data_IF_136647780169
#
_entry.id   IF_136647780169
#
_cell.length_a   1.000
_cell.length_b   1.000
_cell.length_c   1.000
_cell.angle_alpha   90.00
_cell.angle_beta   90.00
_cell.angle_gamma   90.00
#
_symmetry.space_group_name_H-M   'P 1'
#
loop_
_entity.id
_entity.type
_entity.pdbx_description
1 polymer ?
#
# COMPACT_ATOMS: atom_id res chain seq x y z
N UNK A 1 -8.84 33.13 20.83
CA UNK A 1 -8.69 32.65 22.33
C UNK A 1 -7.36 33.33 22.66
N UNK A 2 -6.96 34.23 22.59
CA UNK A 2 -6.54 34.90 24.24
C UNK A 2 -5.27 34.09 24.72
N UNK A 3 -4.49 35.51 24.74
CA UNK A 3 -3.12 35.59 24.94
C UNK A 3 -2.80 35.24 26.34
N UNK A 4 -1.92 34.41 27.22
CA UNK A 4 -1.34 33.97 28.45
C UNK A 4 0.31 34.49 28.16
N UNK A 5 0.90 35.63 28.28
CA UNK A 5 1.98 36.21 28.80
C UNK A 5 2.24 35.62 30.19
N UNK A 6 2.57 34.80 30.78
CA UNK A 6 3.35 34.92 32.09
C UNK A 6 5.05 34.73 32.65
N UNK A 7 4.50 36.45 33.38
CA UNK A 7 6.17 36.41 33.93
C UNK A 7 6.96 35.77 34.94
N UNK A 8 7.59 35.16 35.14
CA UNK A 8 8.44 34.48 36.14
C UNK A 8 10.06 35.54 36.39
N UNK A 9 10.11 36.22 37.48
CA UNK A 9 11.21 36.95 37.96
C UNK A 9 11.97 35.75 38.67
N UNK A 10 13.58 36.01 38.41
CA UNK A 10 14.79 36.24 39.12
C UNK A 10 14.68 36.11 40.64
N UNK A 11 15.55 34.58 40.21
CA UNK A 11 16.29 34.65 41.89
C UNK A 11 17.50 34.35 41.05
N UNK A 12 18.81 35.11 41.39
CA UNK A 12 19.96 34.81 41.37
C UNK A 12 20.88 34.47 42.44
N UNK A 13 21.57 33.61 42.61
CA UNK A 13 22.25 33.14 44.21
C UNK A 13 23.47 34.17 43.58
N UNK A 14 24.29 34.55 44.25
CA UNK A 14 25.58 35.30 43.93
C UNK A 14 26.31 34.24 44.06
N UNK A 15 27.26 33.38 43.14
CA UNK A 15 28.18 33.17 43.70
C UNK A 15 29.39 33.92 42.47
N UNK A 16 30.55 34.00 43.04
CA UNK A 16 31.81 34.42 43.60
C UNK A 16 32.36 33.28 42.36
N UNK A 17 32.20 33.65 40.99
CA UNK A 17 32.87 32.78 39.87
C UNK A 17 34.51 33.23 39.72
N UNK A 18 35.45 32.62 40.53
CA UNK A 18 36.95 32.76 39.40
C UNK A 18 36.91 32.39 38.42
N UNK A 19 36.98 34.07 37.64
CA UNK A 19 37.16 34.01 36.14
C UNK A 19 38.68 33.71 36.06
N UNK A 20 38.45 32.18 35.57
CA UNK A 20 39.53 31.44 34.64
C UNK A 20 39.59 32.29 33.46
N UNK A 21 40.23 32.55 32.95
CA UNK A 21 40.42 33.14 31.60
C UNK A 21 40.18 31.81 30.37
N UNK A 22 39.06 32.18 29.50
CA UNK A 22 39.00 31.17 29.15
C UNK A 22 39.74 31.04 28.01
N UNK A 23 40.53 30.12 27.47
CA UNK A 23 41.48 30.25 26.35
C UNK A 23 40.57 30.27 25.02
N UNK A 24 41.38 31.70 24.39
CA UNK A 24 40.63 32.41 22.89
C UNK A 24 40.87 31.03 22.14
N UNK A 25 39.61 30.66 21.86
CA UNK A 25 39.19 29.24 20.95
C UNK A 25 39.64 30.65 19.42
N UNK A 26 40.57 29.39 18.94
CA UNK A 26 41.49 29.85 17.78
C UNK A 26 39.82 30.19 16.73
N UNK A 27 39.77 30.77 15.93
CA UNK A 27 38.41 30.94 14.87
C UNK A 27 38.83 29.51 13.98
N UNK A 28 40.33 29.36 13.94
CA UNK A 28 40.14 27.30 13.28
C UNK A 28 39.72 26.82 13.98
N UNK A 29 39.56 26.53 15.17
CA UNK A 29 39.11 25.78 15.88
C UNK A 29 37.11 25.77 16.19
N UNK A 30 37.12 27.04 16.13
CA UNK A 30 35.57 27.27 15.49
C UNK A 30 34.97 27.10 14.29
N UNK A 31 35.37 27.69 13.54
CA UNK A 31 35.09 26.57 12.12
C UNK A 31 34.90 25.70 11.80
N UNK A 32 36.37 24.72 12.07
CA UNK A 32 36.27 22.88 12.26
C UNK A 32 34.98 22.36 13.10
N UNK A 33 34.71 23.25 14.15
CA UNK A 33 33.15 22.74 15.36
C UNK A 33 31.70 22.86 14.16
N UNK A 34 32.22 24.34 13.77
CA UNK A 34 31.00 24.49 13.11
C UNK A 34 31.17 23.44 11.90
N UNK A 35 31.91 23.24 10.96
CA UNK A 35 31.65 22.08 9.96
C UNK A 35 31.77 20.73 10.67
N UNK A 36 32.16 20.29 11.64
CA UNK A 36 31.99 19.05 11.87
C UNK A 36 30.41 18.94 13.07
N UNK A 37 29.58 20.25 13.65
CA UNK A 37 28.34 19.93 13.78
C UNK A 37 27.37 20.19 12.37
N UNK A 38 27.87 20.79 11.53
CA UNK A 38 26.69 20.68 10.01
C UNK A 38 26.72 19.52 9.56
N UNK A 39 28.37 18.83 9.25
CA UNK A 39 28.10 17.76 8.71
C UNK A 39 27.24 16.47 9.39
N UNK A 40 27.73 16.53 10.89
CA UNK A 40 26.72 15.70 11.70
C UNK A 40 24.97 15.92 11.57
N UNK A 41 24.51 17.01 11.49
CA UNK A 41 22.96 17.74 11.71
C UNK A 41 22.71 17.31 10.21
N UNK A 42 23.65 16.90 8.74
CA UNK A 42 23.17 16.26 7.52
C UNK A 42 23.17 15.15 7.94
N UNK A 43 24.14 14.24 8.22
CA UNK A 43 24.12 12.86 8.53
C UNK A 43 23.00 12.56 9.24
N UNK A 44 22.12 13.02 10.57
CA UNK A 44 20.66 13.25 11.03
C UNK A 44 19.56 13.05 10.11
N UNK A 45 20.07 14.29 9.31
CA UNK A 45 18.51 14.11 8.52
C UNK A 45 18.83 13.34 7.10
N UNK A 46 19.65 12.71 6.91
CA UNK A 46 19.83 12.05 5.57
C UNK A 46 18.93 10.47 6.59
N UNK A 47 19.61 9.98 7.44
CA UNK A 47 19.19 9.14 8.52
C UNK A 47 17.73 9.11 8.30
N UNK A 48 17.44 10.40 9.29
CA UNK A 48 16.20 10.44 9.31
C UNK A 48 15.13 10.46 8.17
N UNK A 49 15.11 10.58 6.90
CA UNK A 49 14.45 10.40 5.59
C UNK A 49 14.77 9.23 4.80
N UNK A 50 15.78 8.67 5.25
CA UNK A 50 16.00 6.76 5.07
C UNK A 50 15.30 6.33 5.82
N UNK A 51 15.30 6.17 6.85
CA UNK A 51 14.18 5.38 7.73
C UNK A 51 12.59 6.08 7.48
N UNK A 52 12.38 7.23 7.27
CA UNK A 52 10.83 7.42 6.55
C UNK A 52 10.56 6.88 5.72
N UNK A 53 11.91 6.85 4.90
CA UNK A 53 11.34 5.77 2.79
C UNK A 53 11.36 4.38 3.51
N UNK A 54 11.97 3.99 4.28
CA UNK A 54 11.93 2.54 4.93
C UNK A 54 10.53 2.00 5.48
N UNK A 55 10.16 3.04 6.13
CA UNK A 55 8.79 2.74 7.02
C UNK A 55 7.86 2.91 6.13
N UNK A 56 7.83 3.80 5.03
CA UNK A 56 6.70 4.02 3.78
C UNK A 56 6.62 2.72 3.58
N UNK A 57 7.65 2.29 2.71
CA UNK A 57 8.14 1.25 1.82
C UNK A 57 7.20 0.07 2.90
N UNK A 58 7.53 -0.45 4.35
CA UNK A 58 7.28 -1.14 4.98
C UNK A 58 5.29 -1.06 5.19
N UNK A 59 5.04 -0.24 5.43
CA UNK A 59 3.65 0.38 5.25
C UNK A 59 2.72 -0.48 4.15
N UNK A 60 3.16 0.42 2.63
CA UNK A 60 2.82 -0.23 1.51
C UNK A 60 2.83 -1.84 1.72
N UNK A 61 3.91 -2.66 2.16
CA UNK A 61 4.26 -3.46 1.97
C UNK A 61 3.16 -4.48 2.24
N UNK A 62 2.77 -3.80 3.95
CA UNK A 62 1.89 -4.73 5.16
C UNK A 62 0.42 -4.63 4.53
N UNK A 63 0.05 -3.13 3.58
CA UNK A 63 -1.06 -3.01 3.01
C UNK A 63 -1.81 -4.10 2.22
N UNK A 64 -0.48 -4.02 0.77
CA UNK A 64 -0.25 -5.17 -0.12
C UNK A 64 -0.86 -6.24 0.29
N UNK A 65 -0.02 -6.88 1.37
CA UNK A 65 -0.27 -8.29 2.73
C UNK A 65 -1.92 -8.71 2.63
N UNK A 66 -2.38 -7.51 3.40
CA UNK A 66 -4.06 -7.48 3.13
C UNK A 66 -4.71 -7.81 2.13
N UNK A 67 -4.52 -6.84 1.20
CA UNK A 67 -5.06 -7.14 -0.44
C UNK A 67 -5.08 -8.47 -0.45
N UNK A 68 -3.74 -9.44 -0.49
CA UNK A 68 -4.26 -10.87 -0.57
C UNK A 68 -4.89 -11.10 0.07
N UNK A 69 -5.75 -11.41 1.05
CA UNK A 69 -6.37 -11.95 1.74
C UNK A 69 -8.20 -11.39 1.05
N UNK A 70 -8.45 -10.14 0.31
CA UNK A 70 -9.28 -9.83 -0.11
C UNK A 70 -9.22 -9.92 -1.35
N UNK A 71 -8.20 -10.18 -2.15
CA UNK A 71 -8.27 -10.89 -3.35
C UNK A 71 -8.77 -12.53 -3.47
N UNK A 72 -7.94 -13.29 -2.11
CA UNK A 72 -8.36 -14.97 -1.94
C UNK A 72 -10.09 -15.07 -1.42
N UNK A 73 -10.18 -14.11 -0.87
CA UNK A 73 -12.05 -13.69 -0.37
C UNK A 73 -12.72 -13.61 -1.66
N UNK A 74 -12.43 -12.97 -2.41
CA UNK A 74 -13.23 -12.71 -3.73
C UNK A 74 -12.94 -13.49 -4.75
N UNK A 75 -11.92 -14.32 -4.17
CA UNK A 75 -11.67 -15.48 -5.65
C UNK A 75 -12.64 -16.67 -4.93
N UNK A 76 -12.80 -16.78 -3.46
CA UNK A 76 -13.61 -18.04 -2.91
C UNK A 76 -15.30 -17.58 -3.72
N UNK A 77 -15.62 -15.89 -3.06
CA UNK A 77 -16.71 -15.57 -3.82
C UNK A 77 -17.15 -15.74 -5.22
N UNK A 78 -16.46 -15.34 -6.14
CA UNK A 78 -16.54 -16.00 -7.33
C UNK A 78 -16.59 -17.41 -7.74
N UNK A 79 -16.08 -18.23 -7.30
CA UNK A 79 -15.96 -19.95 -7.35
C UNK A 79 -17.74 -20.37 -6.75
N UNK A 80 -17.69 -19.24 -5.28
CA UNK A 80 -19.46 -19.75 -4.73
C UNK A 80 -20.80 -19.26 -5.87
N UNK A 81 -20.78 -18.00 -6.48
CA UNK A 81 -21.52 -17.71 -7.42
C UNK A 81 -20.96 -18.22 -8.36
N UNK A 82 -20.16 -18.74 -9.29
CA UNK A 82 -20.06 -19.46 -10.23
C UNK A 82 -21.16 -20.97 -9.80
N UNK A 83 -20.84 -21.64 -9.03
CA UNK A 83 -21.30 -22.94 -8.75
C UNK A 83 -22.82 -22.87 -8.66
N UNK A 84 -23.29 -21.70 -7.84
CA UNK A 84 -25.05 -21.63 -7.97
C UNK A 84 -25.55 -20.56 -9.54
N UNK A 85 -24.54 -19.84 -10.48
CA UNK A 85 -25.57 -19.52 -11.57
C UNK A 85 -25.61 -20.88 -11.74
N UNK A 86 -24.39 -22.01 -12.23
CA UNK A 86 -24.68 -23.32 -13.26
C UNK A 86 -25.85 -23.53 -12.20
N UNK A 87 -26.14 -23.82 -11.18
CA UNK A 87 -27.45 -24.85 -10.85
C UNK A 87 -28.44 -24.30 -11.10
N UNK A 88 -28.56 -22.73 -10.94
CA UNK A 88 -29.77 -22.27 -11.46
C UNK A 88 -29.93 -22.02 -13.02
N UNK A 89 -28.79 -22.17 -13.83
CA UNK A 89 -28.59 -22.33 -15.25
C UNK A 89 -29.61 -23.75 -15.72
N UNK A 90 -28.70 -24.96 -15.04
CA UNK A 90 -29.48 -26.39 -15.35
C UNK A 90 -31.12 -25.88 -14.49
N UNK A 91 -31.36 -25.99 -13.72
CA UNK A 91 -33.01 -25.58 -13.03
C UNK A 91 -34.02 -24.99 -14.16
N UNK A 92 -33.40 -23.58 -14.39
CA UNK A 92 -34.33 -23.47 -15.38
C UNK A 92 -34.38 -23.88 -16.45
N UNK A 93 -33.74 -25.16 -16.74
CA UNK A 93 -34.09 -25.59 -18.11
C UNK A 93 -35.06 -27.05 -17.65
N UNK A 94 -35.25 -27.08 -16.45
CA UNK A 94 -36.69 -28.14 -15.83
C UNK A 94 -37.61 -27.36 -15.11
N UNK A 95 -37.18 -26.35 -14.30
CA UNK A 95 -38.85 -25.73 -14.06
C UNK A 95 -38.42 -24.38 -13.99
N UNK A 96 -38.43 -23.52 -15.43
CA UNK A 96 -38.75 -22.13 -15.68
C UNK A 96 -38.67 -20.93 -14.34
N UNK A 97 -39.74 -21.02 -12.99
CA UNK A 97 -39.52 -20.31 -12.39
C UNK A 97 -38.99 -20.33 -11.23
N UNK A 98 -37.81 -21.66 -11.10
CA UNK A 98 -36.75 -21.64 -10.48
C UNK A 98 -35.83 -20.15 -10.32
N UNK A 99 -35.79 -19.40 -8.80
CA UNK A 99 -34.78 -18.61 -9.25
C UNK A 99 -34.54 -18.94 -7.57
N UNK A 100 -32.79 -18.31 -7.43
CA UNK A 100 -32.32 -17.90 -6.75
C UNK A 100 -32.37 -16.23 -6.08
N UNK A 101 -33.46 -16.13 -4.94
CA UNK A 101 -33.53 -14.76 -4.64
C UNK A 101 -32.70 -13.59 -4.21
N UNK A 102 -30.79 -14.96 -3.95
CA UNK A 102 -29.93 -13.90 -3.12
C UNK A 102 -28.70 -14.02 -4.34
N UNK A 103 -28.64 -14.51 -4.99
CA UNK A 103 -27.50 -14.80 -6.00
C UNK A 103 -27.18 -13.21 -6.78
N UNK A 104 -28.35 -12.39 -7.12
CA UNK A 104 -28.46 -11.32 -7.52
C UNK A 104 -27.19 -9.97 -6.34
N UNK A 105 -28.27 -10.86 -4.97
CA UNK A 105 -27.08 -9.59 -3.74
C UNK A 105 -25.95 -9.95 -3.91
N UNK A 106 -25.45 -10.99 -4.14
CA UNK A 106 -24.26 -11.93 -4.05
C UNK A 106 -23.20 -10.85 -4.93
N UNK A 107 -24.02 -11.22 -6.00
CA UNK A 107 -23.15 -10.21 -7.02
C UNK A 107 -22.78 -9.15 -7.17
N UNK A 108 -23.57 -8.14 -6.76
CA UNK A 108 -23.58 -6.54 -6.36
C UNK A 108 -22.00 -6.96 -5.00
N UNK A 109 -23.07 -7.88 -3.81
CA UNK A 109 -21.71 -7.44 -2.94
C UNK A 109 -20.39 -7.74 -3.67
N UNK A 110 -20.05 -8.66 -4.51
CA UNK A 110 -18.49 -8.95 -5.29
C UNK A 110 -17.92 -8.08 -5.85
N UNK A 111 -19.29 -7.23 -6.73
CA UNK A 111 -19.17 -6.29 -7.26
C UNK A 111 -19.00 -4.85 -6.51
N UNK A 112 -18.86 -4.60 -5.54
CA UNK A 112 -18.72 -3.71 -4.44
C UNK A 112 -17.26 -3.82 -3.87
N UNK A 113 -17.34 -5.21 -3.54
CA UNK A 113 -15.71 -5.57 -3.08
C UNK A 113 -14.72 -5.27 -4.12
N UNK A 114 -14.69 -5.87 -5.87
CA UNK A 114 -13.69 -5.74 -6.45
C UNK A 114 -13.09 -4.36 -6.27
N UNK A 115 -14.33 -3.25 -6.61
CA UNK A 115 -14.33 -2.36 -6.42
C UNK A 115 -13.27 -1.66 -5.53
N UNK A 116 -13.59 -1.85 -5.03
CA UNK A 116 -13.22 -1.19 -3.28
C UNK A 116 -11.57 -1.70 -3.45
N UNK A 117 -11.50 -3.13 -3.79
CA UNK A 117 -9.84 -3.92 -3.74
C UNK A 117 -9.36 -2.64 -4.84
N UNK A 118 -10.13 -2.53 -6.36
CA UNK A 118 -9.65 -1.36 -7.18
C UNK A 118 -9.21 -0.50 -7.05
N UNK A 119 -9.71 0.31 -6.36
CA UNK A 119 -9.40 1.82 -5.20
C UNK A 119 -7.98 2.19 -4.72
N UNK A 120 -8.10 0.69 -3.67
CA UNK A 120 -7.11 0.49 -2.67
C UNK A 120 -5.63 0.11 -3.03
N UNK A 121 -6.00 -0.92 -4.67
CA UNK A 121 -5.03 -0.96 -5.65
C UNK A 121 -3.97 0.38 -6.05
N UNK A 122 -5.01 1.25 -6.42
CA UNK A 122 -5.00 2.29 -7.10
C UNK A 122 -4.13 3.43 -6.39
N UNK A 123 -4.67 3.41 -4.99
CA UNK A 123 -3.48 4.26 -3.96
C UNK A 123 -2.13 3.72 -3.24
N UNK A 124 -2.24 2.90 -3.39
CA UNK A 124 -0.85 1.50 -3.38
C UNK A 124 0.00 2.10 -4.80
N UNK A 125 -0.44 1.90 -5.60
CA UNK A 125 0.22 2.06 -7.20
C UNK A 125 0.71 3.51 -7.18
N UNK A 126 -0.04 4.69 -6.57
CA UNK A 126 0.08 6.17 -6.63
C UNK A 126 1.54 6.01 -5.63
N UNK A 127 1.42 5.26 -4.43
CA UNK A 127 2.32 5.69 -3.07
C UNK A 127 3.79 4.73 -3.55
N UNK A 128 3.80 3.76 -4.42
CA UNK A 128 4.73 3.31 -4.72
C UNK A 128 5.36 4.20 -5.96
N UNK A 129 4.64 4.77 -6.65
CA UNK A 129 5.12 5.66 -7.72
C UNK A 129 5.49 6.60 -7.05
N UNK A 130 5.34 7.56 -6.12
CA UNK A 130 5.99 8.30 -5.42
C UNK A 130 6.97 7.83 -4.88
N UNK A 131 7.24 6.90 -3.81
CA UNK A 131 8.72 6.26 -3.42
C UNK A 131 9.80 6.35 -4.46
N UNK A 132 9.23 5.69 -5.57
CA UNK A 132 9.37 4.95 -7.18
C UNK A 132 10.98 6.24 -7.48
N UNK A 133 9.96 7.82 -6.98
CA UNK A 133 10.35 9.00 -7.79
C UNK A 133 11.69 9.67 -6.87
N UNK A 134 11.31 9.30 -5.52
CA UNK A 134 11.86 9.76 -4.29
C UNK A 134 13.00 8.80 -4.02
N UNK A 135 13.26 7.41 -4.10
CA UNK A 135 13.75 6.84 -4.15
C UNK A 135 15.64 6.99 -4.49
N UNK A 136 16.20 6.69 -3.65
CA UNK A 136 17.50 6.90 -3.19
C UNK A 136 18.35 5.69 -2.48
N UNK A 137 19.32 5.00 -2.86
CA UNK A 137 20.07 4.19 -1.92
C UNK A 137 20.23 4.25 -0.62
N UNK A 138 19.76 3.20 0.22
CA UNK A 138 19.43 3.46 1.17
C UNK A 138 19.45 1.88 1.94
N UNK A 139 20.73 1.58 2.74
CA UNK A 139 20.64 0.15 3.46
C UNK A 139 19.22 -0.21 3.97
N UNK A 140 18.31 0.82 5.00
CA UNK A 140 17.53 0.47 5.30
C UNK A 140 15.99 -0.06 4.43
N UNK A 141 16.37 0.73 3.60
CA UNK A 141 15.02 0.47 2.34
C UNK A 141 15.31 -1.32 1.68
N UNK A 142 16.15 -1.69 2.07
CA UNK A 142 16.77 -3.15 1.16
C UNK A 142 15.27 -3.56 1.36
N UNK A 143 15.33 -4.21 2.62
CA UNK A 143 14.71 -5.27 3.08
C UNK A 143 13.23 -4.84 3.02
N UNK A 144 12.47 -3.99 3.27
CA UNK A 144 11.26 -3.48 3.24
C UNK A 144 10.68 -3.40 1.56
N UNK A 145 12.07 -3.21 0.92
CA UNK A 145 11.32 -3.69 -0.77
C UNK A 145 11.84 -4.78 -1.24
N UNK A 146 12.35 -5.42 -0.17
CA UNK A 146 12.46 -7.03 -0.75
C UNK A 146 11.30 -7.67 -0.48
N UNK A 147 10.44 -7.07 1.06
CA UNK A 147 9.16 -7.61 1.20
C UNK A 147 7.89 -7.19 0.18
N UNK A 148 7.92 -6.54 -0.14
CA UNK A 148 7.36 -5.51 -1.20
C UNK A 148 7.36 -5.84 -2.50
N UNK A 149 8.11 -6.39 -3.08
CA UNK A 149 8.38 -6.98 -4.43
C UNK A 149 8.07 -8.47 -3.80
N UNK A 150 8.18 -9.38 -2.66
CA UNK A 150 7.46 -10.50 -2.70
C UNK A 150 5.98 -10.79 -2.62
N UNK A 151 5.29 -9.52 -2.03
CA UNK A 151 4.15 -9.20 -2.05
C UNK A 151 3.10 -9.15 -3.05
N UNK A 152 3.73 -8.16 -3.94
CA UNK A 152 3.30 -7.77 -5.15
C UNK A 152 3.44 -8.96 -6.24
N UNK A 153 4.51 -10.04 -5.96
CA UNK A 153 4.77 -11.06 -6.48
C UNK A 153 3.59 -12.24 -6.71
N UNK A 154 2.97 -11.80 -5.45
CA UNK A 154 1.98 -13.05 -4.54
C UNK A 154 0.65 -12.10 -5.30
N UNK A 155 0.49 -11.21 -4.77
CA UNK A 155 -0.80 -10.68 -5.62
C UNK A 155 -1.26 -10.50 -6.96
N UNK A 156 -0.03 -10.54 -7.99
CA UNK A 156 -0.13 -10.73 -9.25
C UNK A 156 -0.67 -12.10 -9.68
N UNK A 157 0.16 -13.16 -9.02
CA UNK A 157 -0.10 -14.57 -9.08
C UNK A 157 -1.34 -15.08 -8.39
N UNK A 158 -2.25 -14.43 -7.55
CA UNK A 158 -3.25 -14.60 -7.07
C UNK A 158 -4.60 -13.62 -8.31
N UNK A 159 -3.92 -12.44 -8.80
CA UNK A 159 -5.06 -12.08 -9.54
C UNK A 159 -4.77 -12.45 -10.52
N UNK A 160 -3.97 -13.47 -11.29
CA UNK A 160 -3.79 -13.84 -12.08
C UNK A 160 -4.65 -15.41 -12.46
N UNK A 161 -5.33 -15.93 -11.66
CA UNK A 161 -6.13 -16.92 -11.15
C UNK A 161 -7.05 -16.52 -10.64
N UNK A 162 -7.52 -15.45 -10.19
CA UNK A 162 -8.87 -14.66 -10.30
C UNK A 162 -9.88 -14.52 -11.66
N UNK A 163 -8.52 -13.68 -12.41
CA UNK A 163 -9.23 -13.11 -13.76
C UNK A 163 -9.81 -14.57 -14.72
N UNK A 164 -8.78 -15.84 -14.64
CA UNK A 164 -9.30 -17.18 -14.77
C UNK A 164 -10.54 -17.56 -14.70
N UNK A 165 -10.46 -17.03 -13.20
CA UNK A 165 -11.98 -17.74 -12.65
C UNK A 165 -13.02 -16.52 -13.03
N UNK A 166 -12.85 -15.52 -13.00
CA UNK A 166 -13.84 -14.28 -13.45
C UNK A 166 -14.65 -14.53 -14.70
N UNK A 167 -13.37 -15.41 -15.75
CA UNK A 167 -13.63 -15.38 -17.24
C UNK A 167 -14.90 -16.54 -17.49
N UNK A 168 -14.50 -17.53 -16.33
CA UNK A 168 -15.64 -18.81 -15.97
C UNK A 168 -17.08 -18.23 -15.69
N UNK A 169 -16.79 -17.56 -14.75
CA UNK A 169 -18.38 -17.06 -13.85
C UNK A 169 -18.57 -16.40 -14.84
N UNK A 170 -18.17 -15.24 -15.60
CA UNK A 170 -19.29 -14.48 -16.63
C UNK A 170 -19.44 -15.61 -17.89
N UNK A 171 -19.46 -16.74 -18.07
CA UNK A 171 -19.93 -17.48 -18.72
C UNK A 171 -21.07 -17.99 -18.09
N UNK A 172 -21.09 -18.21 -16.60
CA UNK A 172 -22.12 -19.36 -16.13
C UNK A 172 -22.83 -18.66 -16.01
N UNK A 173 -22.73 -16.76 -15.13
CA UNK A 173 -23.72 -15.61 -15.30
C UNK A 173 -24.43 -15.95 -16.12
N UNK A 174 -23.80 -15.44 -17.59
CA UNK A 174 -24.84 -15.41 -18.76
C UNK A 174 -25.55 -16.47 -19.34
N UNK A 175 -25.77 -17.94 -18.60
CA UNK A 175 -26.15 -18.64 -19.15
C UNK A 175 -27.29 -18.85 -17.67
N UNK A 176 -26.98 -18.59 -16.73
CA UNK A 176 -28.26 -17.86 -15.78
C UNK A 176 -28.92 -16.90 -15.90
N UNK A 177 -29.05 -15.97 -16.43
CA UNK A 177 -29.32 -14.69 -17.40
C UNK A 177 -28.75 -13.36 -16.67
N UNK A 178 -27.82 -13.11 -16.08
CA UNK A 178 -26.88 -12.00 -15.76
C UNK A 178 -25.56 -11.71 -16.05
N UNK A 179 -26.15 -11.50 -17.55
CA UNK A 179 -25.27 -11.83 -18.61
C UNK A 179 -24.48 -10.02 -18.53
N UNK A 180 -25.02 -9.26 -17.85
CA UNK A 180 -24.50 -7.56 -17.82
C UNK A 180 -23.25 -7.42 -16.42
N UNK A 181 -24.56 -8.62 -15.42
CA UNK A 181 -22.98 -8.28 -13.62
C UNK A 181 -22.09 -9.11 -14.33
N UNK A 182 -22.17 -10.42 -14.81
CA UNK A 182 -21.13 -11.08 -15.41
C UNK A 182 -19.32 -10.27 -15.64
N UNK A 183 -20.12 -9.78 -17.24
CA UNK A 183 -19.43 -8.84 -17.87
C UNK A 183 -18.52 -7.25 -16.92
N UNK A 184 -19.62 -7.34 -15.82
CA UNK A 184 -18.46 -6.29 -14.98
C UNK A 184 -17.87 -6.60 -14.12
N UNK A 185 -18.05 -8.11 -13.54
CA UNK A 185 -17.33 -8.66 -12.84
C UNK A 185 -15.44 -8.78 -13.49
N UNK A 186 -15.53 -9.31 -14.66
CA UNK A 186 -14.58 -9.73 -15.50
C UNK A 186 -13.68 -8.51 -16.07
N UNK A 187 -14.45 -7.77 -16.22
CA UNK A 187 -13.96 -5.89 -16.48
C UNK A 187 -13.35 -5.80 -15.37
N UNK A 188 -13.70 -5.33 -13.91
CA UNK A 188 -12.82 -4.96 -12.55
C UNK A 188 -12.17 -6.06 -12.29
N UNK A 189 -12.05 -7.30 -12.51
CA UNK A 189 -10.74 -8.27 -12.52
C UNK A 189 -9.63 -7.95 -13.31
N UNK A 190 -10.23 -8.02 -14.59
CA UNK A 190 -9.43 -7.82 -15.51
C UNK A 190 -8.33 -6.33 -15.00
N UNK A 191 -9.13 -5.10 -14.69
CA UNK A 191 -8.28 -3.67 -14.15
C UNK A 191 -7.44 -4.45 -12.55
N UNK A 192 -7.94 -4.82 -12.08
CA UNK A 192 -7.17 -5.53 -10.87
C UNK A 192 -5.90 -6.52 -11.26
N UNK A 193 -5.63 -7.55 -12.07
CA UNK A 193 -4.74 -7.76 -12.83
C UNK A 193 -3.57 -7.15 -13.40
N UNK A 194 -4.26 -5.91 -14.32
CA UNK A 194 -3.44 -5.31 -14.83
C UNK A 194 -2.45 -4.39 -13.63
N UNK A 195 -2.86 -3.94 -12.69
CA UNK A 195 -2.47 -3.35 -11.55
C UNK A 195 -1.35 -3.75 -11.01
N UNK A 196 -1.68 -5.15 -10.76
CA UNK A 196 -1.13 -6.01 -10.07
C UNK A 196 0.09 -6.28 -10.84
N UNK A 197 0.26 -6.32 -11.70
CA UNK A 197 1.46 -6.42 -12.88
C UNK A 197 2.27 -4.94 -12.99
N UNK A 198 1.56 -4.06 -13.23
CA UNK A 198 2.41 -2.94 -12.69
C UNK A 198 3.15 -2.45 -11.58
N UNK A 199 2.49 -2.94 -10.18
CA UNK A 199 2.88 -2.89 -8.88
C UNK A 199 3.64 -3.69 -9.06
N UNK A 200 4.42 -4.86 -9.77
CA UNK A 200 5.19 -5.57 -9.29
C UNK A 200 6.19 -5.28 -10.04
N UNK A 201 6.28 -4.77 -11.36
CA UNK A 201 6.73 -4.46 -12.29
C UNK A 201 7.80 -2.57 -11.47
N UNK A 202 6.81 -1.55 -10.71
CA UNK A 202 7.41 -0.76 -9.96
C UNK A 202 8.15 -1.25 -9.20
N UNK A 203 7.62 -2.40 -8.02
CA UNK A 203 8.42 -2.69 -6.90
C UNK A 203 9.82 -3.44 -7.45
N UNK A 204 9.95 -4.19 -8.48
CA UNK A 204 11.05 -4.73 -8.97
C UNK A 204 12.01 -3.58 -8.98
N UNK A 205 11.41 -2.65 -9.86
CA UNK A 205 12.22 -1.21 -9.99
C UNK A 205 12.51 -0.14 -8.88
N UNK A 206 12.01 -0.02 -7.52
CA UNK A 206 12.40 0.20 -6.43
C UNK A 206 13.68 -0.46 -5.94
N UNK A 207 13.39 -1.61 -5.33
CA UNK A 207 14.16 -2.50 -5.18
C UNK A 207 15.70 -1.96 -5.71
N UNK A 208 15.38 -2.15 -7.00
CA UNK A 208 17.05 -1.76 -7.56
C UNK A 208 17.19 -0.86 -7.60
N UNK A 209 16.16 0.64 -7.40
CA UNK A 209 16.49 2.15 -6.88
C UNK A 209 17.39 1.68 -5.10
N UNK A 210 17.21 1.37 -4.67
CA UNK A 210 17.65 1.19 -3.33
C UNK A 210 18.53 0.50 -2.55
N UNK A 211 18.97 -0.43 -3.52
CA UNK A 211 19.93 -0.89 -3.24
C UNK A 211 21.11 -0.57 -3.74
#
# INVERSE_FOLDING_TARGET
MIRLLAIAVLALPLLTQSLSAAPALSFEAALSSIRSTVRETQKKQIQAKDASQASSIRRVSNDLSRYRWDLQDAQRKIKDISRRAKQLANDRNRDPNHQDPFLRNDIRRLLWDLRDLNRDLNRASQTVSQLLRTAKKSPESVSPAQSLVSNTRWLKSDAGWMESDARWLRSDLRRAGFTFEGWDIEREVDVIDRKTRDLERDSRSLQTKVR
#
